data_IF_867665751190
#
_entry.id   IF_867665751190
#
_cell.length_a   1.000
_cell.length_b   1.000
_cell.length_c   1.000
_cell.angle_alpha   90.00
_cell.angle_beta   90.00
_cell.angle_gamma   90.00
#
_symmetry.space_group_name_H-M   'P 1'
#
loop_
_entity.id
_entity.type
_entity.pdbx_description
1 polymer ?
#
# COMPACT_ATOMS: atom_id res chain seq x y z
N UNK A 1 -34.28 -7.22 -9.80
CA UNK A 1 -33.35 -7.47 -9.03
C UNK A 1 -32.42 -6.23 -8.55
N UNK A 2 -32.74 -6.14 -7.40
CA UNK A 2 -31.64 -5.22 -6.64
C UNK A 2 -30.02 -6.27 -6.53
N UNK A 3 -28.94 -5.53 -7.95
CA UNK A 3 -27.98 -6.34 -7.27
C UNK A 3 -27.15 -6.90 -6.13
N UNK A 4 -27.36 -8.05 -5.64
CA UNK A 4 -26.79 -8.52 -4.60
C UNK A 4 -25.38 -7.83 -4.37
N UNK A 5 -24.23 -8.43 -5.39
CA UNK A 5 -23.12 -7.41 -5.37
C UNK A 5 -22.96 -6.40 -4.81
N UNK A 6 -23.90 -5.10 -5.17
CA UNK A 6 -23.70 -3.86 -4.89
C UNK A 6 -24.00 -3.59 -3.44
N UNK A 7 -24.89 -4.82 -3.04
CA UNK A 7 -25.79 -4.49 -1.75
C UNK A 7 -24.18 -5.33 -0.82
N UNK A 8 -23.60 -6.34 -1.14
CA UNK A 8 -22.30 -7.24 -0.13
C UNK A 8 -21.31 -5.78 -0.24
N UNK A 9 -21.24 -5.00 -1.08
CA UNK A 9 -19.86 -4.42 -1.39
C UNK A 9 -20.15 -3.06 -0.56
N UNK A 10 -21.57 -2.63 -0.77
CA UNK A 10 -21.79 -1.22 0.05
C UNK A 10 -22.00 -1.61 1.97
N UNK A 11 -22.44 -2.65 1.96
CA UNK A 11 -22.36 -3.35 3.66
C UNK A 11 -21.03 -3.84 3.79
N UNK A 12 -19.99 -3.89 3.20
CA UNK A 12 -18.36 -4.17 3.23
C UNK A 12 -17.74 -2.38 3.74
N UNK A 13 -18.62 -1.30 3.13
CA UNK A 13 -18.37 -0.13 2.93
C UNK A 13 -18.82 0.27 4.32
N UNK A 14 -19.80 0.25 4.45
CA UNK A 14 -20.48 0.03 5.98
C UNK A 14 -19.81 -0.17 7.01
N UNK A 15 -19.23 -1.24 7.19
CA UNK A 15 -18.89 -2.41 8.15
C UNK A 15 -17.19 -1.36 8.48
N UNK A 16 -17.01 -1.07 7.26
CA UNK A 16 -15.21 -0.27 7.50
C UNK A 16 -15.44 0.75 7.55
N UNK A 17 -16.23 1.98 7.08
CA UNK A 17 -16.34 3.55 7.37
C UNK A 17 -16.37 4.07 8.76
N UNK A 18 -16.68 2.84 9.77
CA UNK A 18 -16.66 2.73 11.13
C UNK A 18 -15.65 2.41 11.57
N UNK A 19 -14.16 1.93 10.83
CA UNK A 19 -12.97 1.00 11.66
C UNK A 19 -12.25 2.76 11.51
N UNK A 20 -11.32 2.62 12.68
CA UNK A 20 -10.17 3.39 12.76
C UNK A 20 -9.19 3.20 11.59
N UNK A 21 -8.83 1.69 11.49
CA UNK A 21 -7.67 1.41 10.25
C UNK A 21 -7.72 1.36 9.15
N UNK A 22 -9.55 2.33 8.68
CA UNK A 22 -9.57 1.97 7.49
C UNK A 22 -8.76 3.47 7.45
N UNK A 23 -9.49 4.69 7.99
CA UNK A 23 -8.75 5.84 7.81
C UNK A 23 -7.28 6.20 7.92
N UNK A 24 -6.49 5.07 9.04
CA UNK A 24 -4.93 4.15 9.32
C UNK A 24 -4.79 4.59 7.87
N UNK A 25 -4.95 3.41 6.79
CA UNK A 25 -4.44 2.92 5.60
C UNK A 25 -4.75 3.64 4.32
N UNK A 26 -5.48 4.84 4.60
CA UNK A 26 -6.04 5.53 3.81
C UNK A 26 -5.00 7.06 3.87
N UNK A 27 -4.74 7.33 5.35
CA UNK A 27 -4.22 8.86 5.37
C UNK A 27 -2.57 8.96 5.98
N UNK A 28 -2.33 8.07 6.40
CA UNK A 28 -1.23 7.83 7.23
C UNK A 28 -0.05 8.78 6.30
N UNK A 29 -0.06 7.63 5.41
CA UNK A 29 0.86 8.03 4.30
C UNK A 29 0.76 9.20 3.27
N UNK A 30 -0.16 9.85 2.94
CA UNK A 30 -0.17 11.41 3.21
C UNK A 30 0.29 12.15 4.52
N UNK A 31 -0.40 11.90 5.49
CA UNK A 31 0.28 12.97 6.58
C UNK A 31 1.88 12.51 6.65
N UNK A 32 2.42 11.44 6.34
CA UNK A 32 3.91 11.10 6.14
C UNK A 32 4.23 12.01 5.11
N UNK A 33 3.82 12.45 3.94
CA UNK A 33 4.39 13.10 3.09
C UNK A 33 4.05 14.64 4.04
N UNK A 34 3.32 15.38 4.13
CA UNK A 34 2.99 16.44 5.12
C UNK A 34 3.63 16.56 5.91
N UNK A 35 4.25 15.59 7.13
CA UNK A 35 5.27 15.71 8.20
C UNK A 35 6.56 15.64 7.63
N UNK A 36 7.09 15.58 6.89
CA UNK A 36 7.94 15.40 5.40
C UNK A 36 8.57 16.73 5.12
N UNK A 37 7.50 17.28 4.49
CA UNK A 37 7.35 18.73 3.84
C UNK A 37 7.66 19.84 4.80
N UNK A 38 7.21 19.64 5.81
CA UNK A 38 6.72 20.48 7.37
C UNK A 38 8.72 20.31 7.79
N UNK A 39 8.65 19.14 8.16
CA UNK A 39 10.34 19.25 7.89
C UNK A 39 10.99 20.18 7.19
N UNK A 40 11.27 20.34 6.20
CA UNK A 40 11.63 20.57 5.30
C UNK A 40 11.89 21.58 5.29
N UNK A 41 10.60 22.41 5.15
CA UNK A 41 10.23 23.76 5.30
C UNK A 41 10.86 24.39 6.48
N UNK A 42 10.40 23.12 7.49
CA UNK A 42 11.24 24.30 9.23
C UNK A 42 12.98 24.42 8.49
N UNK A 43 13.98 23.24 8.23
CA UNK A 43 14.91 23.48 7.69
C UNK A 43 15.34 24.25 6.88
N UNK A 44 14.47 24.62 6.02
CA UNK A 44 14.88 25.90 5.04
C UNK A 44 15.09 27.39 6.01
N UNK A 45 13.76 27.51 6.51
CA UNK A 45 13.42 28.83 7.51
C UNK A 45 14.79 29.26 8.33
N UNK A 46 14.94 27.94 8.99
CA UNK A 46 16.02 28.12 10.13
C UNK A 46 17.35 28.16 9.99
N UNK A 47 17.86 27.04 8.90
CA UNK A 47 19.30 26.94 8.88
C UNK A 47 19.70 27.61 8.09
N UNK A 48 19.17 28.61 6.83
CA UNK A 48 19.07 29.53 5.37
C UNK A 48 20.21 28.54 4.49
N UNK A 49 20.60 27.24 4.71
CA UNK A 49 21.15 26.27 3.63
C UNK A 49 19.61 25.80 3.20
N UNK A 50 19.36 26.24 1.77
CA UNK A 50 18.63 25.14 0.91
C UNK A 50 19.19 24.17 0.79
N UNK A 51 18.55 22.69 0.53
CA UNK A 51 19.34 21.13 0.67
C UNK A 51 18.87 21.44 -0.50
N UNK A 52 20.17 21.49 -1.13
CA UNK A 52 20.46 21.05 -2.16
C UNK A 52 21.02 22.22 -3.27
N UNK A 53 22.50 22.87 -2.93
CA UNK A 53 23.27 23.19 -4.09
C UNK A 53 23.58 22.73 -5.70
N UNK A 54 22.12 23.53 -6.19
CA UNK A 54 22.26 23.44 -7.56
C UNK A 54 22.67 22.45 -8.30
N UNK A 55 22.73 21.17 -7.92
CA UNK A 55 23.24 20.12 -8.59
C UNK A 55 22.65 18.23 -8.27
N UNK A 56 22.11 18.55 -7.35
CA UNK A 56 21.05 17.30 -7.18
C UNK A 56 19.61 17.20 -7.31
N UNK A 57 18.81 16.23 -8.36
CA UNK A 57 17.73 16.59 -8.23
C UNK A 57 16.97 16.46 -7.12
N UNK A 58 16.09 17.49 -6.61
CA UNK A 58 15.31 17.90 -5.30
C UNK A 58 13.92 16.89 -4.96
N UNK A 59 13.53 16.38 -6.37
CA UNK A 59 12.21 15.19 -6.12
C UNK A 59 12.96 13.86 -5.78
N UNK A 60 14.18 13.90 -6.12
CA UNK A 60 14.73 12.34 -6.02
C UNK A 60 15.15 12.50 -3.90
N UNK A 61 16.44 13.76 -4.03
CA UNK A 61 17.07 13.50 -2.69
C UNK A 61 15.91 14.64 -1.39
N UNK A 62 15.10 15.21 -1.96
CA UNK A 62 14.35 15.41 -0.77
C UNK A 62 13.39 14.98 -0.38
N UNK A 63 12.62 15.08 -1.74
CA UNK A 63 10.72 14.24 -1.44
C UNK A 63 11.34 12.65 -1.63
N UNK A 64 11.69 12.11 -2.41
CA UNK A 64 11.59 10.69 -3.33
C UNK A 64 12.56 9.87 -2.01
N UNK A 65 13.61 10.48 -1.07
CA UNK A 65 14.21 9.55 -0.33
C UNK A 65 13.62 9.02 0.88
N UNK A 66 13.29 10.44 1.82
CA UNK A 66 12.99 10.37 3.22
C UNK A 66 10.76 9.13 2.61
N UNK A 67 10.16 10.28 1.95
CA UNK A 67 9.48 8.98 1.76
C UNK A 67 9.00 8.26 1.31
N UNK A 68 9.73 7.58 0.32
CA UNK A 68 9.46 6.20 -0.15
C UNK A 68 10.68 5.13 0.73
N UNK A 69 11.33 6.12 1.86
CA UNK A 69 11.84 5.10 3.39
C UNK A 69 10.80 4.67 4.12
N UNK A 70 10.37 5.62 4.56
CA UNK A 70 8.79 5.55 5.45
C UNK A 70 7.99 4.88 4.52
N UNK A 71 7.69 4.45 3.18
CA UNK A 71 6.41 3.74 2.60
C UNK A 71 7.19 2.17 2.45
N UNK A 72 8.50 2.09 2.05
CA UNK A 72 8.68 0.73 2.05
C UNK A 72 9.01 0.23 3.32
N UNK A 73 8.78 0.93 4.62
CA UNK A 73 9.25 0.23 6.02
C UNK A 73 7.21 0.01 6.36
N UNK A 74 6.47 1.27 6.54
CA UNK A 74 5.19 1.28 7.32
C UNK A 74 3.87 1.13 6.06
N UNK A 75 3.95 1.05 5.19
CA UNK A 75 3.02 0.62 4.13
C UNK A 75 2.48 -0.60 4.04
N UNK A 76 3.38 -1.54 4.12
CA UNK A 76 3.08 -2.61 4.30
C UNK A 76 2.71 -3.44 5.47
N UNK A 77 2.99 -2.75 6.81
CA UNK A 77 2.60 -2.87 7.96
C UNK A 77 1.08 -2.39 7.92
N UNK A 78 0.92 -1.36 7.98
CA UNK A 78 -0.52 -0.41 7.44
C UNK A 78 -1.52 -1.73 6.94
N UNK A 79 -1.45 -2.01 5.42
CA UNK A 79 -1.99 -3.11 4.65
C UNK A 79 -2.53 -4.16 5.34
N UNK A 80 -1.18 -5.02 6.09
CA UNK A 80 -1.46 -6.11 7.49
C UNK A 80 -2.73 -5.77 7.96
N UNK A 81 -2.53 -4.79 8.86
CA UNK A 81 -3.23 -4.42 9.55
C UNK A 81 -4.81 -4.10 8.97
N UNK A 82 -4.83 -3.31 8.25
CA UNK A 82 -6.12 -3.06 7.78
C UNK A 82 -7.01 -4.15 6.73
N UNK A 83 -6.07 -5.41 6.33
CA UNK A 83 -6.54 -6.57 5.98
C UNK A 83 -7.12 -7.40 7.32
N UNK A 84 -6.09 -7.72 8.17
CA UNK A 84 -6.68 -8.09 9.49
C UNK A 84 -7.80 -7.66 10.34
N UNK A 85 -7.81 -6.50 10.16
CA UNK A 85 -9.11 -6.03 10.41
C UNK A 85 -10.75 -5.98 9.39
N UNK A 86 -10.72 -5.99 8.33
CA UNK A 86 -11.52 -6.66 7.30
C UNK A 86 -11.99 -8.05 7.57
N UNK A 87 -10.97 -8.96 8.41
CA UNK A 87 -11.17 -9.82 8.76
C UNK A 87 -12.06 -10.14 9.46
N UNK A 88 -11.11 -9.76 10.72
CA UNK A 88 -11.48 -9.62 12.37
C UNK A 88 -13.43 -9.27 12.64
N UNK A 89 -13.91 -8.39 11.51
CA UNK A 89 -15.36 -8.00 11.65
C UNK A 89 -15.82 -9.06 11.57
N UNK A 90 -15.56 -10.45 10.63
CA UNK A 90 -16.79 -11.29 10.76
C UNK A 90 -15.87 -12.61 11.76
N UNK A 91 -14.85 -12.71 12.34
CA UNK A 91 -13.84 -12.58 13.65
C UNK A 91 -14.78 -12.95 14.93
N UNK A 92 -15.43 -11.68 14.77
CA UNK A 92 -16.17 -11.22 16.09
C UNK A 92 -17.63 -11.45 16.11
N UNK A 93 -18.10 -11.88 17.09
CA UNK A 93 -19.26 -12.87 17.89
C UNK A 93 -19.81 -14.10 17.03
N UNK A 94 -18.38 -14.65 16.20
CA UNK A 94 -19.01 -15.58 15.22
C UNK A 94 -19.57 -15.09 13.98
N UNK A 95 -19.66 -14.07 13.07
CA UNK A 95 -20.56 -13.59 12.02
C UNK A 95 -19.98 -14.31 10.95
N UNK A 96 -19.26 -15.02 11.09
CA UNK A 96 -18.83 -16.42 9.91
C UNK A 96 -20.29 -17.04 9.81
N UNK A 97 -20.26 -17.23 11.07
CA UNK A 97 -21.62 -18.39 11.14
C UNK A 97 -22.82 -17.59 10.11
N UNK A 98 -23.35 -16.42 10.39
CA UNK A 98 -24.56 -15.87 10.44
C UNK A 98 -24.50 -15.73 9.29
N UNK A 99 -23.38 -14.82 9.01
CA UNK A 99 -22.85 -14.45 7.09
C UNK A 99 -23.23 -15.66 5.58
N UNK A 100 -23.11 -16.87 6.45
CA UNK A 100 -22.82 -18.38 5.41
C UNK A 100 -24.23 -19.05 5.73
N UNK A 101 -25.05 -18.00 6.59
CA UNK A 101 -26.95 -18.34 6.42
C UNK A 101 -27.64 -17.49 5.46
N UNK A 102 -26.66 -16.35 5.24
CA UNK A 102 -27.54 -15.52 4.47
C UNK A 102 -27.77 -16.20 2.69
N UNK A 103 -28.60 -16.20 1.64
CA UNK A 103 -28.69 -16.67 0.82
C UNK A 103 -27.84 -15.67 -0.11
N UNK A 104 -26.36 -15.75 0.43
CA UNK A 104 -25.70 -14.86 -1.15
C UNK A 104 -24.48 -16.01 -0.98
N UNK A 105 -24.37 -16.40 -2.53
CA UNK A 105 -23.14 -17.25 -2.68
C UNK A 105 -22.02 -17.24 -2.22
N UNK A 106 -21.06 -17.59 -1.61
CA UNK A 106 -19.78 -17.70 -0.95
C UNK A 106 -18.63 -16.63 -1.76
N UNK A 107 -18.59 -17.05 -3.41
CA UNK A 107 -18.05 -16.30 -3.89
C UNK A 107 -18.05 -14.80 -3.80
N UNK A 108 -19.73 -14.49 -4.44
CA UNK A 108 -19.36 -13.22 -4.02
C UNK A 108 -19.61 -11.67 -2.96
N UNK A 109 -19.56 -12.93 -1.46
CA UNK A 109 -19.25 -12.24 -0.43
C UNK A 109 -17.64 -11.95 -0.14
N UNK A 110 -16.89 -12.82 -0.59
CA UNK A 110 -15.51 -13.16 -0.85
C UNK A 110 -14.85 -12.13 -2.01
N UNK A 111 -15.44 -12.05 -3.37
CA UNK A 111 -14.72 -11.32 -3.97
C UNK A 111 -15.20 -9.56 -3.77
N UNK A 112 -16.47 -9.34 -3.02
CA UNK A 112 -16.95 -8.06 -2.83
C UNK A 112 -15.41 -7.45 -1.60
N UNK A 113 -15.33 -8.49 -0.83
CA UNK A 113 -14.04 -8.38 0.15
C UNK A 113 -12.69 -8.04 -0.64
N UNK A 114 -12.47 -8.77 -0.98
CA UNK A 114 -11.43 -9.07 -1.82
C UNK A 114 -11.17 -7.56 -2.87
N UNK A 115 -12.08 -7.08 -3.56
CA UNK A 115 -12.21 -5.59 -4.33
C UNK A 115 -12.42 -4.90 -3.61
N UNK A 116 -12.90 -4.96 -2.21
CA UNK A 116 -12.60 -3.72 -1.57
C UNK A 116 -11.57 -3.38 -0.97
N UNK A 117 -10.77 -4.53 -0.52
CA UNK A 117 -9.41 -3.96 0.24
C UNK A 117 -8.55 -3.23 -1.57
N UNK A 118 -8.82 -4.16 -2.47
CA UNK A 118 -8.07 -3.73 -3.20
C UNK A 118 -8.19 -1.83 -3.76
N UNK A 119 -9.51 -1.89 -3.67
CA UNK A 119 -9.94 -0.42 -4.23
C UNK A 119 -9.77 0.34 -3.17
N UNK A 120 -9.42 0.04 -1.93
CA UNK A 120 -9.14 0.67 -0.69
C UNK A 120 -7.50 1.09 -0.60
N UNK A 121 -6.86 0.35 -1.38
CA UNK A 121 -5.10 0.42 -1.35
C UNK A 121 -4.89 1.29 -2.51
N UNK A 122 -5.87 1.13 -3.87
CA UNK A 122 -5.76 2.28 -5.03
C UNK A 122 -6.35 3.84 -4.45
N UNK A 123 -6.90 3.66 -3.80
CA UNK A 123 -7.71 4.96 -3.05
C UNK A 123 -6.32 5.78 -2.36
N UNK A 124 -5.71 4.87 -1.03
CA UNK A 124 -4.97 5.35 -0.52
C UNK A 124 -3.00 5.57 -0.98
N UNK A 125 -3.04 4.73 -2.09
CA UNK A 125 -2.07 5.40 -3.06
C UNK A 125 -2.21 6.12 -4.11
N UNK A 126 -3.34 6.48 -4.31
CA UNK A 126 -3.54 7.69 -5.86
C UNK A 126 -3.55 8.67 -4.89
N UNK A 127 -4.29 8.96 -2.97
CA UNK A 127 -4.51 10.19 -2.52
C UNK A 127 -2.71 10.38 -2.42
N UNK A 128 -1.87 9.10 -1.92
CA UNK A 128 -0.40 9.65 -1.68
C UNK A 128 0.07 9.83 -2.71
N UNK A 129 0.33 9.74 -4.02
CA UNK A 129 0.49 10.34 -5.74
C UNK A 129 0.11 11.75 -5.73
N UNK A 130 -0.68 11.97 -5.17
CA UNK A 130 -1.22 13.22 -5.53
C UNK A 130 -0.86 14.46 -4.43
N UNK A 131 -0.81 13.91 -3.27
CA UNK A 131 -0.07 14.68 -2.29
C UNK A 131 1.04 14.93 -2.30
N UNK A 132 2.39 13.94 -2.91
CA UNK A 132 3.54 14.08 -3.21
C UNK A 132 3.86 14.79 -4.52
N UNK A 133 2.94 15.17 -5.39
CA UNK A 133 3.08 15.83 -6.78
C UNK A 133 3.07 17.67 -6.08
N UNK A 134 1.52 17.28 -5.57
CA UNK A 134 1.65 19.25 -4.71
C UNK A 134 2.51 19.16 -3.78
N UNK A 135 3.45 18.48 -3.21
CA UNK A 135 4.20 18.49 -2.28
C UNK A 135 5.39 19.57 -2.83
N UNK A 136 6.22 18.67 -3.71
CA UNK A 136 6.55 19.25 -5.26
C UNK A 136 6.43 20.16 -6.15
N UNK A 137 5.27 20.63 -6.19
CA UNK A 137 4.94 21.69 -6.69
C UNK A 137 4.63 22.99 -6.05
N UNK A 138 4.46 22.70 -5.03
CA UNK A 138 4.32 24.05 -3.99
C UNK A 138 5.90 24.14 -3.39
N UNK A 139 6.63 22.86 -3.39
CA UNK A 139 8.26 23.35 -3.05
C UNK A 139 8.71 24.46 -4.50
N UNK A 140 8.32 24.25 -5.62
CA UNK A 140 8.86 24.62 -6.65
C UNK A 140 8.00 26.16 -7.11
N UNK A 141 7.08 26.29 -6.50
CA UNK A 141 6.65 27.67 -6.56
C UNK A 141 7.07 28.51 -4.81
N UNK A 142 6.97 28.18 -3.62
CA UNK A 142 7.51 28.64 -2.75
C UNK A 142 8.89 29.29 -2.43
N UNK A 143 9.62 27.79 -2.93
CA UNK A 143 11.60 28.03 -2.71
C UNK A 143 11.79 27.80 -4.20
N UNK A 144 11.64 28.30 -5.41
CA UNK A 144 12.41 28.24 -6.24
C UNK A 144 13.72 27.94 -6.72
N UNK A 145 14.94 28.62 -5.54
CA UNK A 145 16.11 28.21 -5.28
C UNK A 145 16.64 27.01 -5.32
N UNK A 146 16.02 26.38 -4.59
CA UNK A 146 15.89 24.37 -4.67
C UNK A 146 15.97 23.61 -6.34
N UNK A 147 15.15 24.41 -6.77
CA UNK A 147 15.39 23.86 -8.56
C UNK A 147 14.52 22.32 -9.01
N UNK A 148 13.02 23.05 -8.53
CA UNK A 148 12.30 21.82 -8.65
C UNK A 148 11.69 21.76 -9.82
N UNK A 149 11.40 23.01 -10.41
CA UNK A 149 11.23 23.53 -11.80
C UNK A 149 11.68 22.92 -12.54
N UNK A 150 13.35 22.58 -13.01
CA UNK A 150 14.17 22.59 -13.37
C UNK A 150 14.41 21.17 -13.87
N UNK A 151 13.43 20.20 -13.64
CA UNK A 151 13.22 18.89 -13.30
C UNK A 151 11.92 18.33 -13.69
N UNK A 152 11.61 17.66 -15.44
CA UNK A 152 10.25 17.03 -14.95
C UNK A 152 10.09 15.74 -14.81
N UNK A 153 9.64 15.56 -13.16
CA UNK A 153 9.84 14.14 -12.90
C UNK A 153 8.40 13.38 -13.45
N UNK A 154 7.32 14.02 -13.77
CA UNK A 154 5.76 13.83 -13.42
C UNK A 154 5.61 11.99 -13.83
N UNK A 155 6.90 11.33 -14.86
CA UNK A 155 6.08 10.12 -15.83
C UNK A 155 7.12 9.31 -14.36
N UNK A 156 8.32 9.64 -14.76
CA UNK A 156 8.81 8.23 -13.02
C UNK A 156 8.20 8.53 -12.00
N UNK A 157 7.40 9.95 -11.11
CA UNK A 157 6.32 9.84 -10.22
C UNK A 157 5.19 8.66 -10.38
N UNK A 158 4.63 8.35 -11.62
CA UNK A 158 3.46 7.92 -11.78
C UNK A 158 3.57 6.74 -12.14
N UNK A 159 4.78 5.99 -13.14
CA UNK A 159 5.05 4.64 -13.23
C UNK A 159 5.54 4.74 -11.50
N UNK A 160 6.43 4.89 -10.56
CA UNK A 160 7.08 4.56 -9.05
C UNK A 160 5.55 4.28 -8.35
N UNK A 161 4.59 5.04 -8.78
CA UNK A 161 3.57 4.74 -7.48
C UNK A 161 2.84 3.55 -8.16
N UNK A 162 2.11 3.42 -9.48
CA UNK A 162 1.80 2.77 -9.96
C UNK A 162 2.59 1.47 -9.76
N UNK A 163 4.21 0.98 -9.97
CA UNK A 163 4.82 -0.39 -9.24
C UNK A 163 4.45 -0.52 -7.87
N UNK A 164 4.61 0.91 -7.09
CA UNK A 164 4.05 0.80 -5.37
C UNK A 164 2.77 0.30 -5.05
N UNK A 165 2.16 0.40 -6.27
CA UNK A 165 0.47 0.31 -6.07
C UNK A 165 0.27 -1.63 -6.10
N UNK A 166 0.77 -1.65 -7.65
CA UNK A 166 0.76 -3.46 -7.93
C UNK A 166 1.49 -4.30 -6.48
N UNK A 167 2.59 -3.87 -5.98
CA UNK A 167 3.20 -4.42 -5.03
C UNK A 167 2.79 -4.77 -3.86
N UNK A 168 1.77 -3.22 -3.28
CA UNK A 168 0.81 -3.33 -2.43
C UNK A 168 -0.28 -4.19 -2.18
N UNK A 169 -0.61 -4.18 -3.88
CA UNK A 169 -1.90 -5.34 -3.70
C UNK A 169 -1.36 -6.44 -4.09
N UNK A 170 -0.35 -7.14 -4.36
CA UNK A 170 0.20 -8.91 -3.99
C UNK A 170 0.81 -8.95 -2.11
N UNK A 171 0.83 -7.66 -1.62
CA UNK A 171 1.33 -7.72 -0.27
C UNK A 171 -0.16 -8.01 0.46
N UNK A 172 -1.26 -7.26 -0.21
CA UNK A 172 -2.59 -7.38 0.80
C UNK A 172 -3.49 -8.80 0.20
N UNK A 173 -3.07 -9.35 -0.73
CA UNK A 173 -3.75 -10.09 -1.31
C UNK A 173 -2.54 -11.51 -0.30
N UNK A 174 -1.27 -12.08 0.27
CA UNK A 174 -1.21 -12.58 0.40
C UNK A 174 -1.34 -12.41 2.31
N UNK A 175 -1.74 -11.31 2.61
CA UNK A 175 -2.30 -10.80 4.18
C UNK A 175 -3.50 -11.26 4.14
N UNK A 176 -4.34 -11.38 2.91
CA UNK A 176 -5.72 -11.92 3.39
C UNK A 176 -5.57 -13.39 3.26
N UNK A 177 -4.67 -14.08 2.84
CA UNK A 177 -4.62 -15.34 2.15
C UNK A 177 -4.49 -15.62 4.26
N UNK A 178 -3.21 -15.44 4.60
CA UNK A 178 -3.03 -15.30 6.36
C UNK A 178 -4.08 -14.98 7.66
N UNK A 179 -4.77 -13.78 7.14
CA UNK A 179 -6.23 -13.40 7.99
C UNK A 179 -7.12 -14.55 7.65
N UNK A 180 -7.02 -14.74 6.91
CA UNK A 180 -7.83 -16.36 6.94
C UNK A 180 -7.56 -17.46 7.67
N UNK A 181 -6.50 -17.76 7.50
CA UNK A 181 -5.83 -18.74 8.35
C UNK A 181 -6.15 -18.50 10.06
N UNK A 182 -5.03 -17.46 10.29
CA UNK A 182 -5.06 -17.01 11.53
C UNK A 182 -6.41 -16.18 12.05
N UNK A 183 -6.39 -16.30 13.18
CA UNK A 183 -7.76 -15.56 14.13
C UNK A 183 -6.87 -14.44 14.49
N UNK A 184 -5.72 -14.68 15.03
CA UNK A 184 -4.84 -13.65 15.97
C UNK A 184 -4.33 -12.76 15.24
N UNK A 185 -4.63 -11.31 15.63
CA UNK A 185 -4.13 -10.51 14.58
C UNK A 185 -2.70 -10.45 14.97
N UNK A 186 -1.59 -11.02 15.45
CA UNK A 186 -0.21 -11.17 16.08
C UNK A 186 0.27 -11.91 14.90
N UNK A 187 -0.21 -12.98 14.26
CA UNK A 187 0.36 -13.57 12.73
C UNK A 187 0.71 -12.81 11.69
N UNK A 188 -0.34 -12.17 11.32
CA UNK A 188 -0.30 -11.68 9.77
C UNK A 188 0.39 -10.38 10.25
N UNK A 189 0.88 -9.56 10.84
CA UNK A 189 1.44 -8.46 11.36
C UNK A 189 3.06 -8.65 11.75
N UNK A 190 3.06 -10.00 12.48
CA UNK A 190 4.54 -10.39 12.89
C UNK A 190 4.83 -11.19 11.03
N UNK A 191 3.97 -11.71 10.45
CA UNK A 191 4.41 -11.78 8.91
C UNK A 191 5.26 -10.80 8.72
N UNK A 192 4.42 -9.80 8.20
CA UNK A 192 4.75 -8.18 7.34
C UNK A 192 5.94 -7.80 8.12
N UNK A 193 5.80 -8.07 9.46
CA UNK A 193 7.34 -7.64 9.66
C UNK A 193 8.37 -8.24 9.77
N UNK A 194 8.40 -9.57 9.79
CA UNK A 194 9.32 -10.09 9.08
C UNK A 194 10.10 -10.13 7.91
N UNK A 195 8.94 -10.38 6.66
CA UNK A 195 9.06 -10.56 5.46
C UNK A 195 10.04 -8.71 4.99
N UNK A 196 9.44 -7.90 5.36
CA UNK A 196 10.29 -6.58 5.84
C UNK A 196 11.30 -6.93 5.67
N UNK A 197 11.88 -7.00 7.09
CA UNK A 197 13.43 -7.48 7.56
C UNK A 197 13.99 -8.43 6.41
N UNK A 198 13.56 -8.95 6.21
CA UNK A 198 14.38 -10.42 5.65
C UNK A 198 14.38 -9.34 3.84
N UNK A 199 13.21 -8.87 3.75
CA UNK A 199 13.44 -8.38 1.91
C UNK A 199 14.39 -7.67 2.07
N UNK A 200 15.31 -6.96 3.16
CA UNK A 200 16.12 -5.75 3.30
C UNK A 200 17.69 -6.84 2.94
N UNK A 201 17.50 -8.06 3.85
CA UNK A 201 18.74 -9.29 3.76
C UNK A 201 18.83 -9.67 2.51
N UNK A 202 18.52 -10.34 1.36
CA UNK A 202 17.91 -10.78 0.17
C UNK A 202 17.78 -9.70 -0.61
N UNK A 203 17.72 -9.05 -0.30
CA UNK A 203 17.48 -7.42 -1.93
C UNK A 203 18.46 -7.75 -2.87
N UNK A 204 19.92 -7.74 -2.61
CA UNK A 204 20.69 -8.34 -3.42
C UNK A 204 20.76 -9.76 -4.69
N UNK A 205 20.07 -10.40 -3.94
CA UNK A 205 19.93 -11.80 -4.64
C UNK A 205 18.92 -11.78 -5.49
N UNK A 206 19.04 -12.47 -6.95
CA UNK A 206 18.50 -12.68 -7.72
C UNK A 206 17.01 -13.37 -7.29
N UNK A 207 16.68 -13.82 -6.22
CA UNK A 207 15.15 -14.34 -5.64
C UNK A 207 14.67 -13.36 -5.16
N UNK A 208 15.43 -12.57 -4.99
CA UNK A 208 14.05 -11.31 -4.40
C UNK A 208 13.08 -10.86 -4.85
N UNK A 209 12.93 -10.50 -5.98
CA UNK A 209 12.39 -10.75 -7.29
C UNK A 209 10.97 -11.32 -7.15
N UNK A 210 10.99 -12.90 -6.24
CA UNK A 210 9.80 -13.64 -6.49
C UNK A 210 9.55 -13.03 -4.44
N UNK A 211 9.48 -12.16 -4.20
CA UNK A 211 8.87 -11.59 -2.68
C UNK A 211 8.29 -10.61 -3.02
N UNK A 212 7.10 -10.31 -2.61
CA UNK A 212 6.58 -9.09 -2.80
C UNK A 212 7.04 -8.35 -2.09
N UNK A 213 7.17 -8.34 -0.68
CA UNK A 213 8.04 -7.61 0.26
C UNK A 213 9.23 -6.87 0.07
N UNK A 214 9.87 -7.15 -1.13
CA UNK A 214 10.89 -6.58 -2.05
C UNK A 214 10.66 -5.71 -2.56
N UNK A 215 9.28 -5.51 -3.14
CA UNK A 215 9.07 -4.57 -4.41
C UNK A 215 8.92 -2.92 -3.46
N UNK A 216 8.73 -2.82 -2.06
CA UNK A 216 8.51 -1.69 -1.63
C UNK A 216 10.10 -1.08 -1.31
N UNK A 217 11.29 -1.64 -1.47
CA UNK A 217 12.79 -1.18 -1.28
C UNK A 217 13.09 -1.04 -2.84
N UNK A 218 12.39 -2.02 -4.02
CA UNK A 218 12.67 -1.61 -5.42
C UNK A 218 11.85 -0.30 -5.85
N UNK A 219 10.66 -0.16 -5.28
CA UNK A 219 10.03 1.38 -6.00
C UNK A 219 10.92 2.41 -5.12
N UNK A 220 11.61 2.13 -4.42
CA UNK A 220 12.60 3.53 -3.47
C UNK A 220 13.89 3.65 -4.57
N UNK A 221 14.29 2.78 -4.81
CA UNK A 221 15.08 2.56 -6.05
C UNK A 221 14.92 3.05 -7.33
N UNK A 222 13.80 2.39 -7.51
CA UNK A 222 12.91 2.94 -9.01
C UNK A 222 13.41 4.50 -9.13
N UNK A 223 12.65 4.76 -8.25
CA UNK A 223 12.81 6.33 -8.10
C UNK A 223 13.71 7.41 -7.91
N UNK A 224 15.10 6.54 -7.66
CA UNK A 224 16.38 6.98 -7.39
C UNK A 224 17.02 6.87 -9.05
N UNK A 225 16.93 5.67 -9.77
CA UNK A 225 17.11 5.31 -10.91
C UNK A 225 16.21 5.63 -12.23
N UNK A 226 15.01 6.55 -12.27
CA UNK A 226 14.17 6.44 -12.85
C UNK A 226 13.64 5.85 -13.57
N UNK A 227 13.56 4.66 -12.93
CA UNK A 227 13.15 3.25 -13.52
C UNK A 227 12.00 3.17 -14.12
N UNK A 228 11.55 3.75 -15.48
CA UNK A 228 9.72 3.98 -15.51
C UNK A 228 9.65 2.09 -15.99
N UNK A 229 10.59 1.51 -16.60
CA UNK A 229 10.58 0.19 -17.26
C UNK A 229 10.02 -1.04 -16.34
N UNK A 230 9.18 -2.15 -16.64
CA UNK A 230 8.57 -3.32 -15.58
C UNK A 230 9.74 -4.12 -15.59
N UNK A 231 9.83 -4.25 -14.20
CA UNK A 231 11.09 -5.29 -14.51
C UNK A 231 10.07 -6.29 -13.93
N UNK A 232 11.26 -7.85 -13.85
CA UNK A 232 10.74 -9.11 -13.54
C UNK A 232 9.59 -9.05 -11.84
N UNK A 233 10.73 -8.71 -10.96
CA UNK A 233 9.70 -8.12 -9.76
C UNK A 233 8.02 -7.69 -9.96
N UNK A 234 7.94 -6.86 -11.09
CA UNK A 234 6.22 -6.16 -11.17
C UNK A 234 5.31 -6.97 -11.51
N UNK A 235 6.04 -7.85 -12.74
CA UNK A 235 5.07 -9.00 -13.21
C UNK A 235 5.07 -10.40 -12.42
N UNK A 236 5.99 -10.49 -11.63
CA UNK A 236 5.78 -11.59 -10.17
C UNK A 236 4.93 -10.62 -9.21
N UNK A 237 4.65 -9.90 -8.89
CA UNK A 237 3.51 -9.20 -8.17
C UNK A 237 2.12 -8.95 -9.06
N UNK A 238 2.26 -8.83 -10.20
CA UNK A 238 0.90 -9.16 -10.58
C UNK A 238 0.42 -10.83 -10.83
N UNK A 239 1.25 -11.35 -10.68
CA UNK A 239 1.08 -13.17 -10.66
C UNK A 239 0.40 -13.80 -9.37
N UNK A 240 1.50 -13.03 -8.46
CA UNK A 240 1.05 -13.15 -7.12
C UNK A 240 -0.18 -12.91 -6.85
N UNK A 241 -0.66 -11.33 -7.21
CA UNK A 241 -2.22 -11.17 -6.42
C UNK A 241 -2.94 -12.21 -7.13
N UNK A 242 -3.28 -12.72 -8.51
CA UNK A 242 -3.67 -13.49 -8.85
C UNK A 242 -3.72 -14.96 -8.23
N UNK A 243 -2.81 -15.36 -7.93
CA UNK A 243 -2.06 -16.43 -7.44
C UNK A 243 -3.17 -16.58 -5.70
N UNK A 244 -2.99 -15.64 -5.26
CA UNK A 244 -2.84 -14.96 -3.71
C UNK A 244 -4.78 -15.04 -3.65
N UNK A 245 -5.41 -14.28 -4.85
CA UNK A 245 -6.77 -14.52 -4.56
C UNK A 245 -7.80 -15.61 -4.65
N UNK A 246 -7.03 -16.40 -5.68
CA UNK A 246 -7.01 -17.56 -5.97
C UNK A 246 -7.09 -18.39 -4.59
N UNK A 247 -6.14 -18.13 -3.88
CA UNK A 247 -5.89 -19.19 -2.69
C UNK A 247 -6.68 -18.71 -1.36
N UNK A 248 -7.11 -17.44 -1.22
CA UNK A 248 -8.02 -16.60 -0.19
C UNK A 248 -9.28 -17.56 -1.03
N UNK A 249 -9.84 -17.38 -1.94
CA UNK A 249 -10.71 -17.85 -2.45
C UNK A 249 -11.21 -18.92 -2.08
N UNK A 250 -10.16 -19.97 -2.39
CA UNK A 250 -10.03 -21.55 -2.27
C UNK A 250 -10.75 -21.82 -0.02
N UNK A 251 -9.35 -20.94 0.03
CA UNK A 251 -9.60 -21.10 1.70
C UNK A 251 -10.80 -20.37 2.62
N UNK A 252 -11.26 -19.62 1.54
CA UNK A 252 -13.03 -18.88 2.45
C UNK A 252 -13.80 -19.94 2.16
N UNK A 253 -13.74 -21.08 0.36
CA UNK A 253 -14.51 -21.85 0.51
C UNK A 253 -14.67 -22.84 1.76
N UNK A 254 -13.63 -22.83 1.57
CA UNK A 254 -13.36 -24.49 2.49
C UNK A 254 -13.27 -24.40 4.32
N UNK A 255 -13.54 -23.03 4.52
CA UNK A 255 -14.14 -22.95 6.33
C UNK A 255 -15.51 -23.33 6.27
N UNK A 256 -15.68 -24.46 6.70
CA UNK A 256 -16.79 -24.80 7.25
C UNK A 256 -17.33 -24.46 8.63
N UNK A 257 -18.25 -23.75 8.88
CA UNK A 257 -18.25 -23.28 9.79
C UNK A 257 -18.63 -24.91 10.98
N UNK A 258 -17.48 -24.86 11.63
CA UNK A 258 -17.14 -25.44 13.02
C UNK A 258 -17.95 -24.56 13.89
#
# INVERSE_FOLDING_TARGET
MTNTFYKAFSSEQYKLSKNKELFGVLLLPALIIFAVDIYFIYGILTSGNEPGGGTMNPWKNMLGNTVFLFFYMLYPILISIFVYACCDVEYKNNNYKILFTIPISKSKIFFSKALFILITILFSTVLSYLVFLLSGYFFSVAFPAIGFQNYDFREVIFYTFLKLYITLSSIAMIQLALSLVFRNFIYPIGFSVFMIIFSIVVNEKKFSDFIPYTGGFKSYANLMTENILFERLDYSNIAMTLVFIGLSFYLFVKKKGA
#
